data_IF_746688563887
#
_entry.id   IF_746688563887
#
_cell.length_a   1.000
_cell.length_b   1.000
_cell.length_c   1.000
_cell.angle_alpha   90.00
_cell.angle_beta   90.00
_cell.angle_gamma   90.00
#
_symmetry.space_group_name_H-M   'P 1'
#
loop_
_entity.id
_entity.type
_entity.pdbx_description
1 polymer ?
#
# COMPACT_ATOMS: atom_id res chain seq x y z
N UNK A 1 -11.20 1.75 0.37
CA UNK A 1 -11.15 1.05 1.50
C UNK A 1 -10.18 0.26 1.54
N UNK A 2 -9.31 0.61 2.68
CA UNK A 2 -8.21 -0.61 2.74
C UNK A 2 -8.46 -2.23 2.37
N UNK A 3 -7.32 -3.07 1.17
CA UNK A 3 -7.86 -4.16 1.08
C UNK A 3 -7.46 -4.90 2.37
N UNK A 4 -7.75 -6.17 3.10
CA UNK A 4 -7.73 -6.79 4.39
C UNK A 4 -6.46 -7.81 3.78
N UNK A 5 -6.63 -8.35 2.54
CA UNK A 5 -6.48 -9.50 2.39
C UNK A 5 -5.89 -9.39 0.71
N UNK A 6 -4.98 -10.08 -0.23
CA UNK A 6 -4.30 -9.31 -0.96
C UNK A 6 -3.52 -10.29 -1.61
N UNK A 7 -3.65 -11.03 -2.43
CA UNK A 7 -2.50 -12.04 -3.52
C UNK A 7 -2.03 -11.32 -4.69
N UNK A 8 -0.69 -11.87 -5.27
CA UNK A 8 -0.48 -10.74 -6.37
C UNK A 8 1.05 -12.23 -6.73
N UNK A 9 1.29 -12.13 -7.95
CA UNK A 9 2.87 -12.51 -8.53
C UNK A 9 3.82 -11.80 -9.02
N UNK A 10 5.07 -12.03 -8.56
CA UNK A 10 6.11 -11.03 -8.98
C UNK A 10 7.24 -11.91 -9.23
N UNK A 11 7.85 -11.27 -10.36
CA UNK A 11 9.05 -11.80 -10.78
C UNK A 11 10.31 -11.65 -10.11
N UNK A 12 11.52 -12.28 -9.39
CA UNK A 12 12.52 -11.56 -9.01
C UNK A 12 13.74 -12.78 -9.21
N UNK A 13 14.65 -12.73 -8.47
CA UNK A 13 15.73 -13.84 -8.03
C UNK A 13 15.21 -14.39 -6.45
N UNK A 14 15.57 -15.89 -6.46
CA UNK A 14 16.06 -16.60 -5.47
C UNK A 14 17.57 -16.62 -5.41
N UNK A 15 18.44 -16.00 -4.46
CA UNK A 15 19.27 -16.17 -4.35
C UNK A 15 19.53 -17.00 -3.45
N UNK A 16 20.78 -18.07 -4.27
CA UNK A 16 21.68 -19.35 -3.50
C UNK A 16 23.27 -19.19 -3.67
N UNK A 17 23.76 -19.32 -2.40
CA UNK A 17 25.55 -19.17 -2.24
C UNK A 17 25.82 -20.47 -1.22
N UNK A 18 26.95 -20.67 -2.07
CA UNK A 18 27.83 -21.82 -1.90
C UNK A 18 29.26 -21.00 -1.28
N UNK A 19 29.77 -21.94 -0.15
CA UNK A 19 31.02 -21.23 0.38
C UNK A 19 31.75 -22.62 0.75
N UNK A 20 33.08 -22.11 0.26
CA UNK A 20 34.18 -23.13 0.90
C UNK A 20 35.59 -22.20 1.43
N UNK A 21 36.73 -22.81 1.90
CA UNK A 21 37.66 -22.39 1.80
C UNK A 21 38.97 -22.74 0.58
N UNK A 22 39.28 -21.62 0.24
CA UNK A 22 40.52 -21.54 -0.73
C UNK A 22 41.87 -20.84 -0.25
N UNK A 23 42.40 -21.80 0.03
CA UNK A 23 43.76 -21.48 0.94
C UNK A 23 44.88 -21.10 -0.53
N UNK A 24 44.48 -21.19 -1.57
CA UNK A 24 45.18 -20.77 -2.89
C UNK A 24 44.02 -19.35 -3.54
N UNK A 25 43.23 -18.79 -2.55
CA UNK A 25 42.98 -17.63 -2.48
C UNK A 25 43.60 -16.16 -3.07
N UNK A 26 43.67 -15.86 -4.20
CA UNK A 26 44.94 -14.51 -3.85
C UNK A 26 43.99 -13.66 -3.29
N UNK A 27 43.04 -12.88 -3.14
CA UNK A 27 42.28 -12.24 -2.36
C UNK A 27 42.95 -12.32 -0.91
N UNK A 28 43.69 -11.10 -0.79
CA UNK A 28 44.86 -11.05 0.85
C UNK A 28 44.39 -9.27 1.52
N UNK A 29 44.43 -9.69 2.49
CA UNK A 29 44.39 -8.26 3.29
C UNK A 29 46.07 -7.84 3.65
N UNK A 30 46.19 -6.16 3.60
CA UNK A 30 47.23 -6.54 4.20
C UNK A 30 47.23 -5.14 4.67
N UNK A 31 48.09 -4.43 6.15
CA UNK A 31 48.50 -3.37 6.49
C UNK A 31 49.26 -2.39 6.07
N UNK A 32 48.87 -1.14 5.10
CA UNK A 32 49.57 -0.21 4.36
C UNK A 32 50.02 0.66 5.01
N UNK A 33 49.45 1.55 5.85
CA UNK A 33 49.95 2.41 7.35
C UNK A 33 49.08 2.52 8.49
N UNK A 34 49.59 2.33 9.54
CA UNK A 34 49.53 2.60 10.93
C UNK A 34 50.25 3.54 11.52
N UNK A 35 49.52 4.70 11.85
CA UNK A 35 50.39 5.52 12.90
C UNK A 35 50.45 5.38 13.90
N UNK A 36 51.79 5.78 14.57
CA UNK A 36 52.02 5.63 15.80
C UNK A 36 51.46 5.89 17.16
N UNK A 37 50.80 6.82 16.00
CA UNK A 37 49.68 8.07 17.11
C UNK A 37 48.31 7.72 17.89
N UNK A 38 48.23 6.90 18.72
CA UNK A 38 46.49 7.10 19.47
C UNK A 38 45.66 7.39 18.61
N UNK A 39 44.60 6.92 18.17
CA UNK A 39 43.31 7.32 18.00
C UNK A 39 43.27 7.84 16.17
N UNK A 40 44.42 7.58 15.42
CA UNK A 40 44.85 7.84 14.00
C UNK A 40 44.06 6.39 13.51
N UNK A 41 43.35 6.31 12.14
CA UNK A 41 42.53 5.08 11.77
C UNK A 41 44.10 4.25 10.72
N UNK A 42 44.61 3.05 11.49
CA UNK A 42 44.97 1.94 10.63
C UNK A 42 44.58 1.69 9.32
N UNK A 43 45.54 1.82 7.88
CA UNK A 43 45.10 1.31 6.54
C UNK A 43 45.10 0.35 6.13
N UNK A 44 44.41 -0.35 5.90
CA UNK A 44 44.74 -1.99 5.37
C UNK A 44 44.17 -1.96 3.52
N UNK A 45 44.59 -2.65 2.71
CA UNK A 45 44.25 -2.91 1.49
C UNK A 45 44.24 -4.23 1.15
N UNK A 46 43.20 -4.57 0.75
CA UNK A 46 42.62 -5.77 0.37
C UNK A 46 42.83 -5.57 -0.95
N UNK A 47 43.92 -6.74 -1.47
CA UNK A 47 43.97 -6.88 -2.98
C UNK A 47 43.42 -8.06 -3.47
N UNK A 48 43.79 -9.08 -4.78
CA UNK A 48 43.74 -10.30 -5.69
C UNK A 48 42.46 -10.05 -6.10
N UNK A 49 42.67 -11.06 -6.73
CA UNK A 49 42.26 -11.74 -8.19
C UNK A 49 41.02 -13.48 -7.35
N UNK A 50 39.67 -12.83 -8.30
CA UNK A 50 38.74 -14.18 -7.95
C UNK A 50 38.84 -15.09 -9.21
N UNK A 51 38.46 -16.61 -8.84
CA UNK A 51 38.45 -17.18 -9.57
C UNK A 51 37.45 -17.40 -10.83
N UNK A 52 36.74 -16.17 -11.55
CA UNK A 52 36.82 -15.43 -12.82
C UNK A 52 37.33 -14.92 -13.24
N UNK A 53 38.32 -13.93 -11.92
CA UNK A 53 39.43 -12.68 -12.56
C UNK A 53 39.82 -13.79 -14.10
N UNK A 54 40.46 -13.36 -15.48
CA UNK A 54 41.29 -13.61 -15.69
C UNK A 54 42.60 -13.06 -15.95
N UNK A 55 43.72 -14.12 -16.66
CA UNK A 55 45.25 -14.41 -16.32
C UNK A 55 45.83 -13.91 -17.42
N UNK A 56 44.78 -14.07 -18.52
CA UNK A 56 45.43 -13.96 -19.96
C UNK A 56 45.79 -12.69 -20.24
N UNK A 57 45.39 -11.77 -19.87
CA UNK A 57 46.25 -10.15 -20.22
C UNK A 57 47.65 -10.28 -18.98
N UNK A 58 48.82 -10.30 -19.32
CA UNK A 58 49.81 -9.97 -18.60
C UNK A 58 50.28 -8.36 -18.43
N UNK A 59 50.04 -7.52 -18.84
CA UNK A 59 50.22 -6.13 -18.77
C UNK A 59 49.20 -5.43 -17.77
N UNK A 60 49.69 -5.51 -16.56
CA UNK A 60 48.39 -5.03 -15.85
C UNK A 60 47.31 -5.48 -15.41
N UNK A 61 47.47 -6.76 -14.23
CA UNK A 61 46.02 -7.00 -14.09
C UNK A 61 44.47 -6.67 -14.36
N UNK A 62 44.25 -7.39 -15.24
CA UNK A 62 43.05 -6.99 -16.17
C UNK A 62 42.49 -8.18 -16.77
N UNK A 63 41.29 -8.74 -16.45
CA UNK A 63 40.64 -10.23 -16.85
C UNK A 63 40.11 -10.25 -17.66
N UNK A 64 39.78 -10.94 -18.79
CA UNK A 64 39.26 -11.00 -20.36
C UNK A 64 37.69 -10.79 -20.03
N UNK A 65 37.29 -10.03 -19.26
CA UNK A 65 36.01 -9.72 -19.16
C UNK A 65 36.51 -7.87 -18.17
N UNK A 66 37.40 -7.60 -18.56
CA UNK A 66 38.07 -6.45 -18.01
C UNK A 66 38.29 -6.42 -15.98
N UNK A 67 37.74 -7.55 -15.89
CA UNK A 67 38.33 -8.00 -14.16
C UNK A 67 39.93 -7.94 -13.47
N UNK A 68 40.52 -6.45 -13.14
CA UNK A 68 41.60 -6.71 -12.51
C UNK A 68 41.56 -7.39 -11.59
N UNK A 69 42.83 -7.48 -10.28
CA UNK A 69 42.81 -8.00 -9.47
C UNK A 69 42.17 -7.05 -8.77
N UNK A 70 40.95 -7.14 -7.71
CA UNK A 70 40.20 -5.66 -6.92
C UNK A 70 41.60 -5.81 -6.25
N UNK A 71 41.20 -4.16 -6.14
CA UNK A 71 42.05 -3.32 -4.84
C UNK A 71 41.60 -2.70 -4.19
N UNK A 72 41.10 -2.54 -3.10
CA UNK A 72 39.78 -2.05 -1.72
C UNK A 72 40.36 -1.78 -0.58
N UNK A 73 41.15 -0.32 -0.62
CA UNK A 73 41.11 -0.01 1.29
C UNK A 73 39.80 0.30 2.60
N UNK A 74 40.49 -0.56 2.95
CA UNK A 74 39.87 -0.31 4.55
C UNK A 74 40.14 -0.05 5.95
N UNK A 75 39.26 0.97 6.67
CA UNK A 75 40.04 1.75 7.81
C UNK A 75 39.78 1.45 9.08
N UNK A 76 40.68 1.08 9.74
CA UNK A 76 40.03 0.41 10.89
C UNK A 76 40.80 1.71 12.33
N UNK A 77 40.12 2.46 12.91
CA UNK A 77 40.20 3.34 13.99
C UNK A 77 40.48 2.41 15.26
N UNK A 78 41.70 2.31 15.84
CA UNK A 78 42.06 1.99 17.45
C UNK A 78 42.47 2.69 18.25
N UNK A 79 42.36 2.58 19.67
CA UNK A 79 42.95 3.39 20.82
C UNK A 79 44.37 2.99 21.06
N UNK A 80 44.63 1.63 20.74
CA UNK A 80 45.79 1.14 21.03
C UNK A 80 46.48 1.13 19.42
N UNK A 81 48.02 1.06 19.13
CA UNK A 81 48.31 0.55 18.16
C UNK A 81 48.38 -0.55 17.71
N UNK A 82 48.01 -1.08 16.80
CA UNK A 82 47.79 -2.43 16.30
C UNK A 82 49.23 -2.89 16.11
N UNK A 83 49.16 -4.03 17.09
CA UNK A 83 50.65 -4.94 15.93
C UNK A 83 49.59 -6.08 15.36
N UNK A 84 50.22 -6.30 14.47
CA UNK A 84 49.68 -6.90 13.02
C UNK A 84 48.62 -8.16 13.96
N UNK A 85 48.97 -8.48 15.15
CA UNK A 85 48.43 -9.94 16.29
C UNK A 85 46.87 -9.54 16.62
N UNK A 86 46.36 -7.92 16.48
CA UNK A 86 45.25 -8.05 17.22
C UNK A 86 44.19 -6.66 16.16
N UNK A 87 44.50 -7.12 15.04
CA UNK A 87 43.41 -6.28 14.06
C UNK A 87 42.39 -7.12 13.47
N UNK A 88 41.29 -6.44 13.69
CA UNK A 88 39.38 -7.34 13.34
C UNK A 88 39.07 -6.41 12.22
N UNK A 89 39.36 -6.64 11.38
CA UNK A 89 39.11 -5.88 10.18
C UNK A 89 39.07 -7.47 8.78
N UNK A 90 37.93 -7.36 8.06
CA UNK A 90 37.49 -8.24 7.23
C UNK A 90 37.17 -7.41 6.03
N UNK A 91 37.83 -7.91 4.80
CA UNK A 91 37.65 -7.48 3.69
C UNK A 91 36.75 -8.26 2.35
N UNK A 92 35.71 -8.10 1.86
CA UNK A 92 34.69 -8.87 0.72
C UNK A 92 35.09 -8.16 -0.32
N UNK A 93 35.75 -8.64 -1.06
CA UNK A 93 36.10 -8.48 -2.55
C UNK A 93 34.99 -9.00 -3.28
N UNK A 94 34.12 -8.33 -4.02
CA UNK A 94 33.07 -9.35 -5.30
C UNK A 94 33.07 -8.55 -6.62
N UNK A 95 33.77 -8.68 -7.62
CA UNK A 95 33.36 -8.44 -8.90
C UNK A 95 31.64 -8.31 -9.62
N UNK A 96 31.80 -6.37 -10.06
CA UNK A 96 31.34 -6.48 -10.55
C UNK A 96 31.07 -6.27 -12.05
N UNK A 97 30.41 -6.97 -12.78
CA UNK A 97 30.34 -7.56 -14.32
C UNK A 97 28.92 -7.71 -15.05
N UNK A 98 28.47 -6.67 -15.57
CA UNK A 98 27.10 -6.98 -16.33
C UNK A 98 26.99 -8.41 -16.73
N UNK A 99 28.26 -9.14 -17.46
CA UNK A 99 27.91 -10.03 -18.14
C UNK A 99 28.36 -11.94 -18.10
N UNK A 100 28.04 -11.59 -16.80
CA UNK A 100 28.15 -12.98 -16.37
C UNK A 100 27.33 -13.92 -15.92
N UNK A 101 27.32 -15.08 -15.63
CA UNK A 101 26.17 -15.67 -15.08
C UNK A 101 26.62 -16.45 -13.66
N UNK A 102 27.94 -16.60 -13.67
CA UNK A 102 28.25 -16.54 -11.96
C UNK A 102 29.34 -15.61 -11.63
N UNK A 103 28.66 -15.57 -10.22
CA UNK A 103 29.58 -14.37 -9.68
C UNK A 103 29.80 -15.02 -8.31
N UNK A 104 31.37 -14.50 -8.02
CA UNK A 104 32.36 -14.84 -7.00
C UNK A 104 32.40 -13.93 -5.85
N UNK A 105 32.96 -14.24 -4.68
CA UNK A 105 33.34 -13.10 -3.86
C UNK A 105 34.34 -13.92 -3.26
N UNK A 106 35.40 -13.39 -2.35
CA UNK A 106 36.20 -13.70 -1.54
C UNK A 106 36.57 -12.56 -0.35
N UNK A 107 36.56 -13.37 0.89
CA UNK A 107 36.87 -12.76 2.19
C UNK A 107 37.88 -12.88 2.87
N UNK A 108 38.34 -11.73 2.96
CA UNK A 108 40.03 -11.65 3.54
C UNK A 108 39.65 -11.12 4.93
N UNK A 109 40.45 -12.27 5.86
CA UNK A 109 39.69 -11.47 7.28
C UNK A 109 41.52 -11.90 7.78
N UNK A 110 41.55 -10.80 9.42
CA UNK A 110 42.92 -10.80 10.14
C UNK A 110 42.30 -11.81 11.50
N UNK A 111 42.96 -11.68 12.57
CA UNK A 111 43.46 -12.56 13.48
C UNK A 111 42.31 -12.47 14.62
N UNK A 112 41.18 -11.39 14.42
CA UNK A 112 39.98 -11.50 15.07
C UNK A 112 38.66 -12.55 14.52
N UNK A 113 39.05 -12.37 13.27
CA UNK A 113 38.06 -12.74 12.43
C UNK A 113 38.84 -13.91 11.28
N UNK A 114 39.60 -15.04 11.71
CA UNK A 114 40.76 -15.40 11.46
C UNK A 114 39.78 -16.74 10.65
N UNK A 115 38.53 -16.93 11.48
CA UNK A 115 38.03 -18.76 10.67
C UNK A 115 37.21 -18.13 9.30
N UNK A 116 37.10 -16.64 9.36
CA UNK A 116 36.76 -16.22 7.61
C UNK A 116 37.51 -16.07 6.42
N UNK A 117 38.97 -16.12 6.92
CA UNK A 117 39.85 -15.94 6.32
C UNK A 117 39.53 -16.79 5.10
N UNK A 118 40.55 -16.36 3.53
CA UNK A 118 39.97 -17.00 2.45
C UNK A 118 39.24 -18.38 2.19
N UNK A 119 38.09 -17.55 3.08
CA UNK A 119 36.89 -17.79 2.20
C UNK A 119 36.45 -17.55 0.86
N UNK A 120 36.04 -18.09 -0.03
CA UNK A 120 35.23 -17.80 -1.22
C UNK A 120 34.03 -18.33 -1.86
N UNK A 121 32.81 -17.72 -1.72
CA UNK A 121 31.66 -18.10 -2.06
C UNK A 121 31.28 -17.92 -3.45
N UNK A 122 30.62 -18.98 -4.31
CA UNK A 122 29.64 -18.42 -5.20
C UNK A 122 28.16 -18.26 -5.10
N UNK A 123 27.91 -17.36 -5.68
CA UNK A 123 26.14 -16.35 -5.91
C UNK A 123 25.57 -17.23 -7.26
N UNK A 124 24.36 -17.92 -6.77
CA UNK A 124 23.72 -17.77 -8.00
C UNK A 124 22.38 -17.24 -7.84
N UNK A 125 21.55 -16.53 -8.73
CA UNK A 125 20.70 -15.91 -9.12
C UNK A 125 19.62 -16.66 -10.07
N UNK A 126 18.59 -17.06 -9.14
CA UNK A 126 18.00 -18.11 -10.16
C UNK A 126 16.50 -17.26 -10.05
N UNK A 127 16.20 -16.93 -11.66
CA UNK A 127 14.82 -16.26 -11.68
C UNK A 127 13.47 -16.94 -11.19
N UNK A 128 12.80 -16.58 -10.54
CA UNK A 128 11.73 -17.06 -10.01
C UNK A 128 10.52 -16.26 -9.95
N UNK A 129 9.25 -16.95 -10.39
CA UNK A 129 7.86 -15.86 -9.94
C UNK A 129 7.68 -16.29 -8.73
N UNK A 130 7.28 -15.36 -7.82
CA UNK A 130 6.64 -15.59 -6.17
C UNK A 130 5.45 -15.39 -6.25
N UNK A 131 5.05 -16.25 -5.11
CA UNK A 131 3.41 -15.80 -4.59
C UNK A 131 3.57 -15.31 -3.29
N UNK A 132 2.60 -14.07 -3.89
CA UNK A 132 3.05 -13.10 -2.62
C UNK A 132 1.40 -12.70 -2.02
N UNK A 133 1.16 -13.62 -0.68
CA UNK A 133 -0.10 -13.35 0.20
C UNK A 133 0.14 -12.29 0.96
N UNK A 134 -0.49 -11.17 1.22
CA UNK A 134 -0.62 -10.29 2.21
C UNK A 134 -2.03 -10.21 2.85
N UNK A 135 -1.85 -10.84 4.46
CA UNK A 135 -2.83 -10.67 5.22
C UNK A 135 -2.20 -9.52 6.02
N UNK A 136 -3.56 -8.64 6.29
CA UNK A 136 -3.41 -7.36 7.12
C UNK A 136 -4.03 -7.46 8.31
N UNK A 137 -5.31 -8.56 8.24
CA UNK A 137 -5.47 -9.16 9.74
C UNK A 137 -4.64 -9.56 10.07
N UNK A 138 -4.39 -10.99 9.84
CA UNK A 138 -2.78 -12.10 10.86
C UNK A 138 -1.62 -10.73 10.70
N UNK A 139 -1.42 -9.52 10.21
CA UNK A 139 -0.18 -9.02 10.09
C UNK A 139 1.08 -10.01 9.28
N UNK A 140 0.47 -10.89 8.46
CA UNK A 140 1.41 -11.91 7.94
C UNK A 140 1.78 -11.32 6.46
N UNK A 141 2.75 -11.45 6.04
CA UNK A 141 2.94 -11.46 4.31
C UNK A 141 3.80 -13.01 4.12
N UNK A 142 3.46 -13.74 3.07
CA UNK A 142 3.55 -15.15 2.99
C UNK A 142 4.29 -15.10 1.26
N UNK A 143 5.10 -15.68 1.20
CA UNK A 143 6.18 -15.36 0.01
C UNK A 143 6.81 -16.91 -0.21
N UNK A 144 6.06 -17.53 -1.86
CA UNK A 144 6.13 -18.96 -2.02
C UNK A 144 6.89 -18.81 -3.45
N UNK A 145 7.90 -19.41 -3.91
CA UNK A 145 7.85 -19.78 -5.43
C UNK A 145 7.16 -20.70 -5.88
N UNK A 146 6.63 -19.98 -7.59
CA UNK A 146 5.75 -20.79 -7.75
C UNK A 146 6.31 -21.88 -8.84
N UNK A 147 7.12 -20.95 -9.86
CA UNK A 147 7.94 -21.49 -10.60
C UNK A 147 8.96 -20.83 -11.28
N UNK A 148 9.97 -21.16 -12.36
CA UNK A 148 10.91 -20.60 -13.10
C UNK A 148 10.33 -19.51 -13.84
N UNK A 149 10.59 -18.33 -14.17
CA UNK A 149 10.87 -17.29 -15.34
C UNK A 149 11.29 -17.00 -15.81
N UNK A 150 11.82 -16.31 -17.09
CA UNK A 150 12.65 -15.54 -17.75
C UNK A 150 13.46 -14.83 -16.61
N UNK A 151 14.63 -14.37 -17.08
CA UNK A 151 15.44 -13.07 -16.20
C UNK A 151 14.58 -12.19 -16.26
N UNK A 152 14.42 -11.19 -15.01
CA UNK A 152 13.55 -10.12 -15.07
C UNK A 152 14.57 -9.02 -15.26
N UNK A 153 16.18 -9.05 -15.54
CA UNK A 153 17.02 -8.62 -15.80
C UNK A 153 18.26 -8.99 -16.62
N UNK A 154 17.64 -9.28 -17.88
CA UNK A 154 18.94 -10.02 -18.73
C UNK A 154 20.21 -9.41 -19.03
N UNK A 155 20.38 -8.58 -18.88
CA UNK A 155 21.43 -7.36 -19.48
C UNK A 155 22.28 -7.31 -17.74
N UNK A 156 21.98 -8.51 -16.74
CA UNK A 156 22.96 -8.90 -15.43
C UNK A 156 23.20 -7.17 -14.34
N UNK A 157 22.76 -6.59 -14.54
CA UNK A 157 23.37 -5.19 -14.59
C UNK A 157 23.07 -5.03 -12.54
N UNK A 158 21.35 -5.59 -12.14
CA UNK A 158 21.03 -5.69 -11.23
C UNK A 158 21.68 -6.43 -10.10
N UNK A 159 21.90 -7.89 -10.73
CA UNK A 159 22.69 -8.84 -9.72
C UNK A 159 24.17 -8.15 -9.49
N UNK A 160 24.63 -7.71 -11.05
CA UNK A 160 26.46 -7.11 -10.66
C UNK A 160 26.07 -5.62 -9.63
N UNK A 161 25.08 -5.01 -9.54
CA UNK A 161 25.01 -3.95 -8.16
C UNK A 161 24.81 -4.43 -6.77
N UNK A 162 24.11 -5.75 -7.01
CA UNK A 162 23.81 -6.53 -5.70
C UNK A 162 25.58 -6.46 -5.27
N UNK A 163 26.50 -7.87 -6.05
CA UNK A 163 27.46 -7.85 -5.56
C UNK A 163 28.56 -6.44 -5.55
N UNK A 164 28.21 -5.69 -6.20
CA UNK A 164 28.87 -4.15 -5.57
C UNK A 164 28.29 -3.43 -4.35
N UNK A 165 27.30 -3.53 -3.71
CA UNK A 165 27.05 -3.48 -2.41
C UNK A 165 27.53 -4.02 -1.36
N UNK A 166 27.66 -5.68 -1.54
CA UNK A 166 28.26 -5.89 -0.80
C UNK A 166 29.82 -5.92 -0.76
N UNK A 167 30.37 -5.35 -1.64
CA UNK A 167 31.70 -4.88 -1.82
C UNK A 167 31.35 -3.34 -0.71
N UNK A 168 30.78 -2.71 -0.93
CA UNK A 168 31.05 -1.22 -0.85
C UNK A 168 30.49 -1.43 1.00
N UNK A 169 29.85 -2.35 1.45
CA UNK A 169 29.22 -2.91 2.69
C UNK A 169 30.35 -3.11 3.78
N UNK A 170 31.25 -3.71 3.41
CA UNK A 170 32.64 -4.43 3.95
C UNK A 170 33.03 -3.42 3.96
N UNK A 171 33.35 -2.38 2.80
CA UNK A 171 34.77 -1.31 3.01
C UNK A 171 34.62 0.04 4.14
N UNK A 172 32.46 0.30 4.17
CA UNK A 172 32.09 1.33 5.22
C UNK A 172 31.75 1.12 6.17
N UNK A 173 31.67 -0.15 6.64
CA UNK A 173 31.36 -0.87 8.00
C UNK A 173 32.73 -1.44 8.95
N UNK A 174 33.29 -0.95 8.49
CA UNK A 174 34.32 -0.71 9.75
C UNK A 174 34.20 0.49 10.71
N UNK A 175 34.38 0.15 12.17
CA UNK A 175 34.28 0.74 13.10
C UNK A 175 35.48 0.87 13.88
N UNK A 176 34.96 1.67 15.15
CA UNK A 176 36.44 2.09 15.97
C UNK A 176 36.33 0.49 16.79
N UNK A 177 37.74 -0.23 16.52
CA UNK A 177 38.15 -1.28 17.02
C UNK A 177 38.05 -2.86 16.56
N UNK A 178 36.71 -2.84 15.67
CA UNK A 178 35.93 -3.93 15.09
C UNK A 178 35.32 -3.48 13.67
N UNK A 179 34.71 -4.52 12.54
CA UNK A 179 34.53 -4.52 11.97
C UNK A 179 32.60 -5.21 12.35
N UNK A 180 32.27 -4.15 11.76
CA UNK A 180 30.27 -4.41 11.85
C UNK A 180 30.16 -5.54 11.13
N UNK A 181 30.64 -5.91 10.46
CA UNK A 181 30.61 -7.18 8.80
C UNK A 181 31.31 -8.48 9.60
N UNK A 182 32.40 -8.23 10.43
CA UNK A 182 33.26 -9.35 11.00
C UNK A 182 32.21 -9.63 12.10
N UNK A 183 31.32 -9.12 13.18
CA UNK A 183 31.21 -9.55 14.09
C UNK A 183 29.28 -9.50 13.58
N UNK A 184 28.95 -9.35 13.24
CA UNK A 184 27.20 -9.91 11.97
C UNK A 184 27.86 -11.61 11.66
N UNK A 185 29.08 -11.85 11.18
CA UNK A 185 29.00 -13.07 10.42
C UNK A 185 29.18 -14.22 11.95
N UNK A 186 30.18 -13.06 12.87
CA UNK A 186 30.60 -14.07 13.80
C UNK A 186 28.88 -14.74 14.62
N UNK A 187 28.00 -13.38 15.34
CA UNK A 187 27.37 -13.79 15.79
C UNK A 187 25.68 -14.60 15.15
N UNK A 188 26.20 -14.95 13.24
CA UNK A 188 25.18 -15.60 12.83
C UNK A 188 26.29 -17.07 13.11
N UNK A 189 26.85 -17.51 13.33
CA UNK A 189 27.63 -18.55 13.91
C UNK A 189 27.15 -19.05 15.15
N UNK A 190 27.19 -17.77 15.98
CA UNK A 190 26.75 -18.28 17.30
C UNK A 190 25.57 -18.64 17.65
N UNK A 191 24.51 -18.01 16.36
CA UNK A 191 23.07 -18.23 16.30
C UNK A 191 22.89 -19.52 16.05
N UNK A 192 23.54 -20.32 14.89
CA UNK A 192 23.61 -21.45 14.63
C UNK A 192 24.11 -22.52 15.48
N UNK A 193 25.56 -22.25 16.18
CA UNK A 193 25.76 -22.91 17.27
C UNK A 193 24.31 -23.17 18.47
N UNK A 194 23.68 -21.90 18.59
CA UNK A 194 22.83 -21.88 19.71
C UNK A 194 21.55 -22.52 19.31
N UNK A 195 21.27 -22.71 18.15
CA UNK A 195 19.63 -23.80 17.62
C UNK A 195 20.09 -25.14 17.92
N UNK A 196 21.34 -25.36 17.16
CA UNK A 196 22.17 -26.58 17.14
C UNK A 196 22.36 -27.56 19.01
N UNK A 197 21.50 -26.92 20.28
CA UNK A 197 21.88 -27.22 21.54
C UNK A 197 23.25 -26.80 21.86
N UNK A 198 24.52 -26.75 21.55
CA UNK A 198 25.99 -26.48 21.59
C UNK A 198 25.53 -25.42 22.75
N UNK A 199 25.66 -26.17 24.80
CA UNK A 199 25.52 -25.24 25.34
C UNK A 199 26.79 -24.33 25.57
N UNK A 200 27.76 -24.13 24.70
CA UNK A 200 28.54 -23.11 24.99
C UNK A 200 28.89 -22.62 23.50
N UNK A 201 28.38 -21.47 22.86
CA UNK A 201 28.58 -20.96 21.66
C UNK A 201 30.04 -19.66 21.70
N UNK A 202 31.27 -21.37 21.54
CA UNK A 202 32.47 -20.65 20.94
C UNK A 202 32.71 -20.76 20.07
N UNK A 203 32.98 -20.10 19.37
CA UNK A 203 33.57 -19.58 17.67
C UNK A 203 34.55 -20.74 17.69
N UNK A 204 35.69 -20.86 18.43
CA UNK A 204 36.91 -22.00 18.00
C UNK A 204 36.01 -23.24 18.29
N UNK A 205 35.20 -23.81 18.66
CA UNK A 205 34.69 -25.17 18.73
C UNK A 205 33.64 -25.11 17.25
N UNK A 206 33.43 -24.50 16.73
CA UNK A 206 32.66 -24.45 15.34
C UNK A 206 33.00 -25.31 14.75
N UNK A 207 32.75 -26.06 13.74
CA UNK A 207 33.55 -26.85 12.65
C UNK A 207 33.26 -25.99 11.25
N UNK A 208 34.60 -26.18 10.64
CA UNK A 208 34.74 -25.31 9.18
C UNK A 208 33.38 -25.49 8.66
N UNK A 209 32.42 -26.46 8.36
CA UNK A 209 31.46 -26.29 7.52
C UNK A 209 30.11 -25.20 8.51
N UNK A 210 30.36 -25.31 9.78
CA UNK A 210 29.21 -24.62 10.40
C UNK A 210 29.79 -22.79 9.87
N UNK A 211 30.90 -22.85 9.88
CA UNK A 211 31.46 -21.38 9.85
C UNK A 211 31.03 -20.84 7.98
N UNK A 212 30.84 -21.73 7.46
CA UNK A 212 31.05 -21.72 5.88
C UNK A 212 29.62 -21.42 5.75
N UNK A 213 28.80 -22.14 6.38
CA UNK A 213 27.56 -22.35 6.53
C UNK A 213 26.79 -20.91 6.73
N UNK A 214 27.11 -20.32 8.16
CA UNK A 214 27.01 -19.32 8.36
C UNK A 214 27.29 -18.40 7.46
N UNK A 215 28.62 -17.85 6.93
CA UNK A 215 28.70 -17.13 5.57
C UNK A 215 27.98 -17.25 4.65
N UNK A 216 27.82 -18.41 4.41
CA UNK A 216 26.59 -18.35 2.89
C UNK A 216 24.88 -17.71 2.86
N UNK A 217 24.55 -18.35 4.28
CA UNK A 217 23.56 -17.61 5.02
C UNK A 217 23.33 -16.01 5.14
N UNK A 218 24.22 -15.72 5.88
CA UNK A 218 24.34 -13.88 5.46
C UNK A 218 24.51 -13.75 4.30
N UNK A 219 25.32 -14.39 3.52
CA UNK A 219 25.42 -13.59 2.65
C UNK A 219 24.27 -13.56 1.29
N UNK A 220 23.45 -14.76 2.05
CA UNK A 220 22.25 -14.90 0.66
C UNK A 220 21.10 -13.08 1.74
N UNK A 221 21.34 -13.60 2.94
CA UNK A 221 20.64 -12.68 3.28
C UNK A 221 21.00 -10.97 3.10
N UNK A 222 22.32 -10.73 3.21
CA UNK A 222 22.93 -9.28 2.27
C UNK A 222 21.90 -9.24 0.92
N UNK A 223 22.21 -10.09 -0.18
CA UNK A 223 21.93 -10.35 -1.19
C UNK A 223 21.01 -9.63 -1.46
N UNK A 224 19.84 -10.63 -0.34
CA UNK A 224 18.10 -10.23 -0.43
C UNK A 224 18.17 -8.64 -0.23
N UNK A 225 18.27 -8.40 0.98
CA UNK A 225 18.11 -7.14 1.45
C UNK A 225 18.97 -5.96 0.42
N UNK A 226 19.86 -6.04 -0.33
CA UNK A 226 20.16 -5.36 -1.54
C UNK A 226 19.20 -5.46 -2.50
N UNK A 227 18.60 -6.47 -2.86
CA UNK A 227 17.78 -6.26 -4.11
C UNK A 227 16.59 -5.82 -3.69
N UNK A 228 15.87 -5.78 -1.51
CA UNK A 228 14.85 -5.40 -1.98
C UNK A 228 15.30 -3.99 -1.73
N UNK A 229 16.36 -3.48 -1.50
CA UNK A 229 16.63 -2.05 -1.91
C UNK A 229 16.72 -1.53 -2.59
N UNK A 230 17.17 -2.45 -4.03
CA UNK A 230 17.06 -1.67 -4.90
C UNK A 230 15.64 -1.35 -5.61
N UNK A 231 15.02 -2.52 -5.46
CA UNK A 231 13.26 -2.63 -5.74
C UNK A 231 12.97 -1.81 -5.40
N UNK A 232 12.87 -1.28 -3.94
CA UNK A 232 12.18 0.20 -3.08
C UNK A 232 12.45 1.68 -4.10
N UNK A 233 13.87 1.54 -4.01
CA UNK A 233 14.24 2.68 -4.88
C UNK A 233 14.04 2.38 -6.11
N UNK A 234 13.79 1.35 -7.16
CA UNK A 234 13.28 1.35 -8.53
C UNK A 234 11.33 2.11 -7.99
N UNK A 235 11.01 2.09 -7.56
CA UNK A 235 9.89 2.27 -7.00
C UNK A 235 9.96 3.96 -7.21
N UNK A 236 10.80 4.70 -6.13
CA UNK A 236 10.91 5.81 -5.81
C UNK A 236 11.09 6.13 -7.12
N UNK A 237 12.43 6.26 -7.73
CA UNK A 237 12.82 7.16 -8.83
C UNK A 237 12.26 6.75 -10.13
N UNK A 238 11.80 5.61 -10.89
CA UNK A 238 11.14 5.12 -12.34
C UNK A 238 10.22 5.85 -12.48
N UNK A 239 9.02 6.31 -11.25
CA UNK A 239 7.37 6.22 -11.47
C UNK A 239 7.11 5.09 -12.10
N UNK A 240 7.81 3.90 -12.20
CA UNK A 240 7.09 2.89 -13.19
C UNK A 240 6.32 2.06 -12.40
N UNK A 241 4.77 2.29 -12.37
CA UNK A 241 3.69 1.81 -11.62
C UNK A 241 2.71 0.94 -12.43
N UNK A 242 3.39 -0.04 -13.14
CA UNK A 242 2.71 -1.13 -13.67
C UNK A 242 1.41 -1.77 -12.74
N UNK A 243 0.41 -1.85 -13.35
CA UNK A 243 -1.01 -2.72 -13.14
C UNK A 243 -0.86 -3.58 -12.90
N UNK A 244 -0.70 -4.43 -11.78
CA UNK A 244 -0.89 -5.84 -11.53
C UNK A 244 -2.29 -6.00 -11.10
N UNK A 245 -2.26 -7.20 -12.12
CA UNK A 245 -3.84 -8.20 -11.16
C UNK A 245 -4.01 -8.51 -10.23
N UNK A 246 -4.81 -7.74 -9.15
CA UNK A 246 -4.57 -8.32 -7.64
C UNK A 246 -6.30 -9.19 -7.28
N UNK A 247 -6.17 -9.87 -6.91
CA UNK A 247 -6.64 -10.41 -6.23
C UNK A 247 -7.02 -9.86 -4.63
N UNK A 248 -8.53 -9.00 -4.38
CA UNK A 248 -8.57 -8.33 -3.10
C UNK A 248 -9.60 -8.46 -2.01
N UNK A 249 -9.72 -9.09 -1.25
CA UNK A 249 -10.57 -8.97 -0.01
C UNK A 249 -11.29 -7.82 0.49
N UNK A 250 -11.76 -7.26 0.21
CA UNK A 250 -12.12 -5.66 0.75
C UNK A 250 -13.50 -6.17 2.52
N UNK A 251 -13.16 -5.20 3.24
CA UNK A 251 -14.06 -4.62 4.15
C UNK A 251 -14.89 -4.34 4.19
N UNK A 252 -16.39 -5.29 4.21
CA UNK A 252 -17.61 -4.78 3.54
C UNK A 252 -18.19 -4.47 5.61
N UNK A 253 -18.33 -3.06 5.97
CA UNK A 253 -18.91 -2.84 6.93
C UNK A 253 -20.70 -2.74 6.85
N UNK A 254 -20.93 -3.94 6.65
CA UNK A 254 -22.57 -3.93 7.29
C UNK A 254 -22.63 -3.33 8.42
N UNK A 255 -23.58 -2.09 8.13
CA UNK A 255 -23.76 -1.67 9.38
C UNK A 255 -25.03 -2.10 9.09
N UNK A 256 -25.64 -2.90 10.47
CA UNK A 256 -26.94 -3.43 10.90
C UNK A 256 -27.04 -4.97 9.95
N UNK A 257 -27.91 -5.40 10.83
CA UNK A 257 -28.52 -6.96 10.40
C UNK A 257 -29.04 -6.79 9.19
N UNK A 258 -29.40 -7.68 8.18
CA UNK A 258 -29.92 -7.90 7.17
C UNK A 258 -31.66 -7.47 7.45
N UNK A 259 -32.05 -7.61 8.25
CA UNK A 259 -33.77 -7.26 8.39
C UNK A 259 -33.57 -6.00 8.79
N UNK A 260 -32.68 -5.68 9.27
CA UNK A 260 -33.06 -3.32 9.46
C UNK A 260 -32.62 -2.99 8.31
N UNK A 261 -32.06 -3.50 7.53
CA UNK A 261 -31.47 -2.70 6.15
C UNK A 261 -32.90 -3.14 5.50
N UNK A 262 -33.46 -4.07 5.06
CA UNK A 262 -34.60 -4.66 4.88
C UNK A 262 -35.93 -3.55 4.84
N UNK A 263 -36.00 -3.50 6.29
CA UNK A 263 -37.09 -2.54 6.53
C UNK A 263 -36.65 -0.75 6.29
N UNK A 264 -35.91 -0.34 6.81
CA UNK A 264 -35.69 1.10 5.93
C UNK A 264 -35.28 1.07 4.38
N UNK A 265 -35.02 0.22 3.74
CA UNK A 265 -35.52 0.32 2.44
C UNK A 265 -36.77 0.39 2.13
N UNK A 266 -37.52 -0.52 2.69
CA UNK A 266 -38.73 -0.82 2.36
C UNK A 266 -39.61 0.58 2.58
N UNK A 267 -39.59 0.51 3.87
CA UNK A 267 -39.79 2.49 4.53
C UNK A 267 -39.99 3.48 3.52
N UNK A 268 -38.70 3.37 3.21
CA UNK A 268 -38.49 4.67 2.40
C UNK A 268 -39.41 4.58 1.19
N UNK A 269 -39.11 3.32 -0.01
CA UNK A 269 -39.70 2.77 -1.33
C UNK A 269 -41.53 3.78 -0.56
N UNK A 270 -42.32 2.70 0.67
CA UNK A 270 -43.35 3.04 0.68
C UNK A 270 -43.77 4.51 1.14
N UNK A 271 -42.70 5.78 1.58
CA UNK A 271 -42.79 6.93 1.75
C UNK A 271 -42.60 7.82 0.32
N UNK A 272 -41.73 7.36 -0.81
CA UNK A 272 -41.60 7.88 -2.03
C UNK A 272 -42.67 7.81 -2.92
N UNK A 273 -43.31 6.52 -2.60
CA UNK A 273 -44.27 6.10 -3.59
C UNK A 273 -46.17 6.85 -2.95
N UNK A 274 -45.80 6.69 -1.69
CA UNK A 274 -47.14 8.08 -1.32
C UNK A 274 -47.16 9.38 -2.02
N UNK A 275 -45.55 10.24 -1.66
CA UNK A 275 -45.31 11.23 -2.73
C UNK A 275 -45.98 11.10 -3.69
N UNK A 276 -45.43 10.19 -5.01
CA UNK A 276 -45.22 9.99 -6.22
C UNK A 276 -46.79 10.04 -6.27
N UNK A 277 -48.24 8.98 -5.52
CA UNK A 277 -49.20 9.10 -5.71
C UNK A 277 -50.09 10.55 -5.83
N UNK A 278 -49.56 11.13 -4.66
CA UNK A 278 -50.00 12.65 -3.90
C UNK A 278 -49.73 13.41 -5.19
N UNK A 279 -49.03 13.00 -5.85
CA UNK A 279 -48.59 13.97 -6.73
C UNK A 279 -48.67 13.45 -8.25
N UNK A 280 -49.09 12.35 -8.68
CA UNK A 280 -50.13 12.27 -9.42
C UNK A 280 -51.71 12.54 -9.52
N UNK A 281 -51.86 12.39 -8.43
CA UNK A 281 -53.10 12.89 -8.05
C UNK A 281 -53.89 14.36 -7.91
N UNK A 282 -52.77 15.13 -7.61
CA UNK A 282 -52.28 16.47 -7.48
C UNK A 282 -52.42 16.92 -9.08
N UNK A 283 -51.63 16.42 -10.21
CA UNK A 283 -51.50 16.73 -11.14
C UNK A 283 -52.58 16.32 -12.27
N UNK A 284 -53.28 15.37 -11.96
CA UNK A 284 -54.45 15.00 -12.63
C UNK A 284 -55.81 15.62 -12.18
N UNK A 285 -55.77 15.39 -10.88
CA UNK A 285 -56.89 16.27 -9.73
C UNK A 285 -57.29 17.46 -9.95
N UNK A 286 -58.04 18.38 -10.51
CA UNK A 286 -58.20 19.68 -10.64
C UNK A 286 -58.65 19.93 -9.21
N UNK A 287 -57.46 20.04 -8.03
CA UNK A 287 -57.62 20.75 -7.23
C UNK A 287 -57.28 22.17 -7.18
N UNK A 288 -58.78 23.06 -6.87
CA UNK A 288 -58.72 24.20 -6.81
C UNK A 288 -57.56 25.27 -6.48
N UNK A 289 -56.95 25.82 -7.13
CA UNK A 289 -56.14 26.46 -6.64
C UNK A 289 -56.26 27.38 -5.53
N UNK A 290 -55.81 26.83 -4.27
CA UNK A 290 -56.04 27.65 -3.20
C UNK A 290 -54.85 28.83 -3.61
N UNK A 291 -55.82 30.14 -3.74
CA UNK A 291 -55.02 31.57 -3.92
C UNK A 291 -55.29 32.63 -2.51
N UNK A 292 -53.94 32.30 -1.65
CA UNK A 292 -53.64 32.85 -0.62
C UNK A 292 -54.18 34.45 -0.77
N UNK A 293 -54.33 35.21 -1.63
CA UNK A 293 -54.71 36.32 -2.05
C UNK A 293 -56.25 36.69 -2.11
N UNK A 294 -56.68 35.65 -2.00
CA UNK A 294 -58.09 35.88 -2.06
C UNK A 294 -58.84 36.03 -0.53
N UNK A 295 -59.46 36.59 -0.05
CA UNK A 295 -60.37 36.08 1.21
C UNK A 295 -61.32 35.04 0.98
N UNK A 296 -61.59 34.86 0.37
CA UNK A 296 -62.85 33.68 0.24
C UNK A 296 -62.14 32.31 0.27
N UNK A 297 -61.68 32.18 -0.07
CA UNK A 297 -60.89 30.90 -0.05
C UNK A 297 -59.63 30.77 1.79
N UNK A 298 -59.48 31.44 2.05
CA UNK A 298 -58.90 31.79 3.25
C UNK A 298 -60.45 31.90 4.59
N UNK A 299 -61.25 32.22 4.02
CA UNK A 299 -62.67 31.74 4.93
C UNK A 299 -63.11 30.87 4.98
N UNK A 300 -63.08 30.37 3.81
CA UNK A 300 -63.91 28.67 3.54
C UNK A 300 -62.87 27.69 4.09
N UNK A 301 -61.46 28.22 4.09
CA UNK A 301 -60.27 26.96 4.59
C UNK A 301 -60.62 27.44 6.08
N UNK A 302 -60.80 28.44 6.97
CA UNK A 302 -60.96 28.09 7.74
C UNK A 302 -62.24 27.84 8.67
N UNK A 303 -63.02 28.32 8.09
CA UNK A 303 -64.25 27.21 8.45
C UNK A 303 -64.32 25.91 8.85
N UNK A 304 -63.67 25.05 7.24
CA UNK A 304 -63.53 23.95 7.16
C UNK A 304 -63.09 23.07 8.26
N UNK A 305 -62.03 23.86 9.20
CA UNK A 305 -61.14 23.27 10.30
C UNK A 305 -62.04 23.23 11.96
N UNK A 306 -63.31 24.01 11.72
CA UNK A 306 -64.11 24.25 13.18
C UNK A 306 -65.20 23.10 12.56
N UNK A 307 -65.46 22.07 13.66
CA UNK A 307 -66.07 20.50 13.77
C UNK A 307 -67.75 20.63 14.06
N UNK A 308 -68.28 22.21 14.40
CA UNK A 308 -69.41 22.27 15.19
C UNK A 308 -70.58 23.31 14.57
N UNK A 309 -70.50 23.80 13.36
CA UNK A 309 -71.46 24.91 13.11
C UNK A 309 -71.79 24.85 11.56
N UNK A 310 -72.38 23.58 11.66
CA UNK A 310 -73.40 23.29 9.87
C UNK A 310 -74.31 23.78 10.28
N UNK A 311 -74.91 25.53 9.32
CA UNK A 311 -75.94 25.77 8.83
C UNK A 311 -75.67 26.50 8.09
N UNK A 312 -75.98 26.79 6.86
CA UNK A 312 -75.22 27.72 5.25
C UNK A 312 -75.91 29.26 5.72
N UNK A 313 -77.18 29.13 6.33
CA UNK A 313 -77.38 30.94 6.96
C UNK A 313 -76.01 31.34 7.25
N UNK A 314 -75.22 31.09 8.76
CA UNK A 314 -73.97 31.91 9.10
C UNK A 314 -73.35 31.80 8.04
N UNK A 315 -72.81 31.03 6.97
CA UNK A 315 -71.80 31.41 5.65
C UNK A 315 -72.61 32.62 4.95
N UNK A 316 -73.91 32.78 5.10
CA UNK A 316 -74.59 33.97 4.14
C UNK A 316 -74.51 34.96 5.12
N UNK A 317 -74.78 35.43 6.26
CA UNK A 317 -74.74 36.35 7.01
C UNK A 317 -72.89 36.74 7.06
N UNK A 318 -71.37 36.09 6.98
CA UNK A 318 -70.79 36.50 6.61
C UNK A 318 -70.42 37.24 4.81
N UNK A 319 -70.82 36.65 4.13
CA UNK A 319 -70.71 37.27 3.14
C UNK A 319 -71.79 38.37 2.33
N UNK A 320 -72.55 39.00 3.21
CA UNK A 320 -73.52 39.96 3.05
C UNK A 320 -72.68 40.97 3.35
N UNK A 321 -71.70 41.22 4.08
CA UNK A 321 -70.88 42.51 4.62
C UNK A 321 -70.12 42.91 3.36
N UNK A 322 -70.18 42.30 2.33
CA UNK A 322 -68.95 42.07 1.31
C UNK A 322 -69.38 42.97 0.32
N UNK A 323 -69.20 44.14 -0.15
CA UNK A 323 -69.20 44.90 -1.26
C UNK A 323 -67.80 44.81 -2.68
N UNK A 324 -67.31 43.46 -2.61
CA UNK A 324 -66.54 43.57 -3.45
C UNK A 324 -66.69 43.19 -4.96
N UNK A 325 -65.87 43.82 -5.86
CA UNK A 325 -66.79 43.45 -7.16
C UNK A 325 -65.81 42.29 -7.38
N UNK A 326 -66.09 41.14 -7.33
CA UNK A 326 -65.11 39.63 -8.32
C UNK A 326 -66.13 39.25 -9.20
N UNK A 327 -65.41 38.75 -9.85
CA UNK A 327 -65.73 38.15 -11.28
C UNK A 327 -66.45 36.88 -10.78
N UNK A 328 -67.53 36.39 -10.41
CA UNK A 328 -68.33 35.08 -10.09
C UNK A 328 -67.98 33.97 -11.00
N UNK A 329 -67.42 33.43 -11.68
CA UNK A 329 -67.95 32.22 -12.46
C UNK A 329 -68.48 31.52 -12.27
N UNK A 330 -69.41 30.94 -12.43
CA UNK A 330 -70.90 29.85 -11.93
C UNK A 330 -70.14 28.34 -11.97
N UNK A 331 -69.84 28.36 -10.45
CA UNK A 331 -69.69 26.43 -10.30
C UNK A 331 -70.35 25.89 -8.91
N UNK A 332 -71.52 26.01 -8.78
CA UNK A 332 -72.12 25.29 -8.25
C UNK A 332 -73.59 25.21 -8.52
N UNK A 333 -74.32 25.64 -9.33
CA UNK A 333 -75.78 25.75 -10.03
C UNK A 333 -76.64 26.63 -8.92
N UNK A 334 -75.93 28.03 -8.81
CA UNK A 334 -76.77 29.15 -7.79
C UNK A 334 -76.63 29.98 -8.48
N UNK A 335 -77.48 30.48 -9.59
CA UNK A 335 -77.48 31.62 -10.08
C UNK A 335 -78.01 32.79 -9.14
N UNK A 336 -77.85 33.95 -8.76
CA UNK A 336 -78.16 35.33 -8.27
C UNK A 336 -78.21 36.02 -9.22
N UNK A 337 -79.15 36.80 -9.72
CA UNK A 337 -79.54 37.79 -10.49
C UNK A 337 -79.21 38.91 -9.88
N UNK A 338 -78.56 40.07 -10.05
CA UNK A 338 -78.43 41.45 -9.00
C UNK A 338 -79.34 42.22 -10.07
N UNK A 339 -80.27 42.84 -9.69
CA UNK A 339 -80.92 44.30 -10.09
C UNK A 339 -80.05 45.61 -10.45
N UNK A 340 -79.92 46.41 -11.60
CA UNK A 340 -79.32 47.71 -11.31
C UNK A 340 -80.14 48.18 -10.24
N UNK A 341 -79.54 49.24 -9.74
CA UNK A 341 -80.22 50.10 -8.09
C UNK A 341 -81.35 50.92 -8.40
N UNK A 342 -82.10 50.98 -9.78
CA UNK A 342 -82.84 52.30 -10.10
C UNK A 342 -84.43 51.79 -10.10
N UNK A 343 -84.60 50.60 -9.71
CA UNK A 343 -86.22 50.22 -10.03
C UNK A 343 -87.01 50.19 -8.48
N UNK A 344 -88.04 50.93 -8.45
CA UNK A 344 -88.57 50.99 -7.13
C UNK A 344 -89.75 49.81 -7.09
N UNK A 345 -89.00 48.21 -6.80
CA UNK A 345 -90.04 47.35 -6.47
C UNK A 345 -88.97 46.69 -5.65
N UNK A 346 -89.85 46.05 -4.27
CA UNK A 346 -89.33 45.44 -3.65
C UNK A 346 -88.67 43.65 -3.80
N UNK A 347 -87.02 43.92 -3.44
CA UNK A 347 -86.62 42.55 -4.25
C UNK A 347 -87.15 41.10 -3.80
N UNK A 348 -87.85 40.42 -4.70
CA UNK A 348 -88.44 39.18 -4.73
C UNK A 348 -87.29 38.26 -5.20
N UNK A 349 -87.02 37.25 -4.54
CA UNK A 349 -85.64 36.04 -4.77
C UNK A 349 -86.60 34.80 -5.04
N UNK A 350 -86.36 34.39 -6.44
CA UNK A 350 -86.86 33.64 -6.96
C UNK A 350 -85.30 32.65 -7.28
N UNK A 351 -85.56 31.45 -6.65
CA UNK A 351 -85.07 30.41 -6.64
C UNK A 351 -85.10 29.07 -7.66
N UNK A 352 -84.83 29.52 -8.55
CA UNK A 352 -84.97 28.38 -9.92
C UNK A 352 -83.81 27.32 -9.69
N UNK A 353 -84.44 26.19 -9.17
CA UNK A 353 -83.47 24.86 -8.96
C UNK A 353 -83.77 24.02 -9.73
N UNK A 354 -82.79 23.79 -11.54
CA UNK A 354 -82.69 22.35 -11.91
C UNK A 354 -82.62 21.40 -11.53
N UNK A 355 -83.46 20.36 -10.55
CA UNK A 355 -82.19 19.34 -10.71
C UNK A 355 -82.36 18.41 -11.44
N UNK A 356 -81.51 18.80 -12.09
CA UNK A 356 -80.94 17.42 -12.78
C UNK A 356 -80.48 15.77 -12.34
N UNK A 357 -81.29 14.64 -12.72
CA UNK A 357 -81.29 13.56 -12.05
C UNK A 357 -80.59 12.57 -12.72
N UNK A 358 -79.19 12.61 -12.78
CA UNK A 358 -78.92 11.55 -13.31
C UNK A 358 -78.21 10.49 -12.58
N UNK A 359 -78.54 9.17 -12.80
CA UNK A 359 -78.25 7.64 -12.27
C UNK A 359 -77.24 7.07 -13.06
N UNK A 360 -75.69 6.82 -12.14
CA UNK A 360 -75.41 5.27 -12.53
C UNK A 360 -74.13 5.76 -11.54
#
# INVERSE_FOLDING_TARGET
MPALEYDYTEDGYLTDVSCQYNASSLWVIKLVSCPNNTGYPCTFEAQGCFPNSDFSNKAGYKGKYGFPCASDYYTQAQLRHPSTANSSVIAIGAPNSDNVSDYYMAIAAKTNYRHFDQVQCQFWFHPKTFSVKVSTIDKTISVEPLGRTTDPEPRGMLRSKVMDALNVVSMVQTTLYVSSVGEALQNNVRNLLSRENQSTANLDNATDDQHLLAVASSMVAMADDALASFAAFSLLWSGANEAADVSMTIAGVQIGETPYITVVVVWNLLALLIVVVFAIISFVGTIPAFNFTEIASLATAANIGGREQRNAADLTSALQGWQGQGDFVEHAGLTIHYWPPDSTQPPSLQIVSTAAASKV
#
